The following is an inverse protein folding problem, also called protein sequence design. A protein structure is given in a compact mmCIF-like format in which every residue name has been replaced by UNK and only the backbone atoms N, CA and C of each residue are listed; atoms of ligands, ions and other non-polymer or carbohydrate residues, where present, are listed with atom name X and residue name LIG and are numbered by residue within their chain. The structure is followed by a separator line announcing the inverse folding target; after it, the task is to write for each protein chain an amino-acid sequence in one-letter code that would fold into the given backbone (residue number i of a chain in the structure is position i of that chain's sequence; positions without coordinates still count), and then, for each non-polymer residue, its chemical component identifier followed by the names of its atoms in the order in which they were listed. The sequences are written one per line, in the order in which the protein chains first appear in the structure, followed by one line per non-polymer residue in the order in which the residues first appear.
data_IF_467126988184
#
_entry.id   IF_467126988184
#
_cell.length_a   1.000
_cell.length_b   1.000
_cell.length_c   1.000
_cell.angle_alpha   90.00
_cell.angle_beta   90.00
_cell.angle_gamma   90.00
#
_symmetry.space_group_name_H-M   'P 1'
#
loop_
_entity.id
_entity.type
_entity.pdbx_description
1 polymer ?
#
# COMPACT_ATOMS: atom_id res chain seq x y z
N UNK A 1 1.55 9.89 8.35
CA UNK A 1 1.64 10.32 9.73
C UNK A 1 -0.09 10.93 10.02
N UNK A 2 -0.69 11.57 9.07
CA UNK A 2 -2.78 11.77 9.45
C UNK A 2 -3.29 10.35 9.32
N UNK A 3 -3.37 9.70 8.59
CA UNK A 3 -3.68 8.33 8.11
C UNK A 3 -3.04 7.26 9.36
N UNK A 4 -2.39 7.33 10.07
CA UNK A 4 -1.58 6.54 11.07
C UNK A 4 -2.12 6.90 12.30
N UNK A 5 -2.65 8.43 13.35
CA UNK A 5 -3.25 8.90 14.22
C UNK A 5 -4.21 8.40 14.12
N UNK A 6 -5.01 8.43 13.17
CA UNK A 6 -6.43 7.58 12.75
C UNK A 6 -6.75 6.59 12.74
N UNK A 7 -6.02 5.90 12.37
CA UNK A 7 -6.16 4.39 12.66
C UNK A 7 -5.72 3.71 13.49
N UNK A 8 -4.47 4.14 14.12
CA UNK A 8 -4.16 3.88 15.77
C UNK A 8 -5.27 3.84 16.67
N UNK A 9 -5.76 5.61 17.04
CA UNK A 9 -7.01 5.63 17.43
C UNK A 9 -8.27 4.82 17.13
N UNK A 10 -8.50 4.40 16.18
CA UNK A 10 -9.22 3.10 15.87
C UNK A 10 -9.00 1.35 16.26
N UNK A 11 -7.96 1.34 16.48
CA UNK A 11 -7.52 0.27 17.64
C UNK A 11 -6.29 -0.66 16.57
N UNK A 12 -6.57 0.08 15.31
CA UNK A 12 -5.58 -0.74 13.97
C UNK A 12 -4.30 -0.42 14.61
N UNK A 13 -3.66 -1.95 14.13
CA UNK A 13 -1.91 -1.89 13.83
C UNK A 13 -1.77 -1.17 13.06
N UNK A 14 -0.37 -0.52 12.68
CA UNK A 14 -0.22 0.28 11.70
C UNK A 14 1.65 0.12 11.75
N UNK A 15 1.51 -0.95 10.37
CA UNK A 15 2.79 -0.42 9.27
C UNK A 15 2.74 0.89 8.58
N UNK A 16 4.05 1.68 8.59
CA UNK A 16 4.01 2.78 7.90
C UNK A 16 5.20 2.90 6.59
N UNK A 17 5.34 3.15 5.43
CA UNK A 17 6.39 2.98 4.42
C UNK A 17 5.99 4.65 4.59
N UNK A 18 7.30 5.29 4.34
CA UNK A 18 7.08 6.43 4.06
C UNK A 18 7.88 6.94 2.34
N UNK A 19 7.99 5.84 1.97
CA UNK A 19 8.34 6.31 0.23
C UNK A 19 7.84 4.48 -0.44
N UNK A 20 8.46 4.58 -1.68
CA UNK A 20 8.01 3.34 -2.46
C UNK A 20 9.15 2.02 -2.29
N UNK A 21 10.43 2.95 -1.55
CA UNK A 21 11.47 1.56 -1.05
C UNK A 21 11.58 0.78 -0.04
N UNK A 22 10.90 1.73 1.20
CA UNK A 22 10.38 1.23 2.17
C UNK A 22 9.18 0.58 2.32
N UNK A 23 8.29 0.77 1.24
CA UNK A 23 7.18 0.12 0.83
C UNK A 23 7.14 -1.69 0.20
N UNK A 24 8.58 -1.61 -0.45
CA UNK A 24 8.96 -2.86 -1.06
C UNK A 24 9.80 -3.47 0.16
N UNK A 25 10.52 -2.73 0.81
CA UNK A 25 10.98 -3.88 1.97
C UNK A 25 10.38 -4.32 2.88
N UNK A 26 9.08 -3.47 3.26
CA UNK A 26 7.97 -3.94 3.98
C UNK A 26 7.26 -5.02 3.04
N UNK A 27 6.99 -5.16 2.18
CA UNK A 27 6.41 -6.06 1.67
C UNK A 27 7.02 -7.11 0.81
N UNK A 28 8.16 -7.54 1.19
CA UNK A 28 9.46 -8.45 0.86
C UNK A 28 9.82 -9.16 2.45
N UNK A 29 9.75 -8.39 3.36
CA UNK A 29 9.67 -8.98 4.68
C UNK A 29 9.17 -10.55 4.77
N UNK A 30 9.42 -11.35 5.58
CA UNK A 30 8.87 -12.67 5.54
C UNK A 30 7.82 -12.45 6.86
N UNK A 31 7.82 -11.56 7.69
CA UNK A 31 7.25 -10.98 8.97
C UNK A 31 6.46 -10.22 8.40
N UNK A 32 5.99 -9.76 7.36
CA UNK A 32 5.17 -9.14 6.53
C UNK A 32 3.72 -9.30 7.09
N UNK A 33 2.60 -8.88 7.51
CA UNK A 33 1.20 -9.21 7.90
C UNK A 33 0.47 -7.52 8.15
N UNK A 34 -0.22 -8.04 6.92
CA UNK A 34 -1.26 -6.66 6.75
C UNK A 34 -2.32 -7.39 6.31
N UNK A 35 -3.74 -6.67 6.65
CA UNK A 35 -4.87 -6.91 6.02
C UNK A 35 -5.31 -5.88 5.19
N UNK A 36 -4.99 -4.30 4.87
CA UNK A 36 -5.37 -3.45 4.59
C UNK A 36 -4.05 -2.30 4.19
N UNK A 37 -3.90 -2.53 2.99
CA UNK A 37 -2.60 -1.61 2.22
C UNK A 37 -3.59 -0.15 1.89
N UNK A 38 -2.88 1.12 2.65
CA UNK A 38 -3.16 2.46 1.77
C UNK A 38 -2.34 2.97 1.43
N UNK A 39 -2.69 2.94 -0.02
CA UNK A 39 -1.36 3.17 -0.89
C UNK A 39 -1.45 4.63 -1.72
N UNK A 40 -0.89 5.42 -1.39
CA UNK A 40 -0.60 6.93 -2.21
C UNK A 40 0.33 6.85 -3.27
N UNK A 41 -0.71 6.97 -4.46
CA UNK A 41 -0.61 6.67 -6.27
C UNK A 41 1.14 7.25 -6.99
N UNK A 42 0.72 8.98 -6.24
CA UNK A 42 1.34 10.03 -6.37
C UNK A 42 2.80 9.94 -5.78
N UNK A 43 3.30 8.50 -5.02
CA UNK A 43 4.66 8.76 -4.06
C UNK A 43 6.04 8.79 -5.26
N UNK A 44 7.00 9.68 -4.90
CA UNK A 44 7.94 10.09 -5.79
C UNK A 44 8.79 8.81 -6.36
N UNK A 45 9.12 8.24 -5.31
CA UNK A 45 10.64 7.04 -5.72
C UNK A 45 10.00 5.82 -6.00
N UNK A 46 8.83 5.43 -5.70
CA UNK A 46 8.66 4.24 -6.45
C UNK A 46 6.80 4.22 -6.84
N UNK A 47 6.62 4.36 -8.27
CA UNK A 47 4.84 4.60 -8.56
C UNK A 47 4.01 3.22 -7.93
N UNK A 48 3.68 4.09 -7.25
CA UNK A 48 2.29 3.13 -6.14
C UNK A 48 1.89 1.72 -7.47
N UNK A 49 1.47 2.02 -8.63
CA UNK A 49 1.35 1.09 -9.38
C UNK A 49 2.33 -0.30 -9.70
N UNK A 50 3.51 -0.33 -9.39
CA UNK A 50 4.46 -1.17 -9.13
C UNK A 50 4.13 -2.18 -8.16
N UNK A 51 3.89 -1.35 -6.65
CA UNK A 51 3.55 -1.87 -5.87
C UNK A 51 2.67 -2.81 -6.09
N UNK A 52 1.69 -2.43 -6.58
CA UNK A 52 0.21 -2.90 -6.96
C UNK A 52 0.61 -4.61 -7.60
N UNK A 53 1.31 -4.32 -8.65
CA UNK A 53 2.07 -5.25 -9.51
C UNK A 53 2.99 -6.22 -8.99
N UNK A 54 3.72 -5.71 -8.32
CA UNK A 54 4.59 -6.47 -7.32
C UNK A 54 3.57 -7.54 -6.30
N UNK A 55 2.65 -7.05 -5.33
CA UNK A 55 1.74 -7.52 -4.35
C UNK A 55 0.63 -8.76 -5.33
N UNK A 56 0.10 -8.04 -7.03
CA UNK A 56 -0.50 -9.26 -7.34
C UNK A 56 0.32 -10.73 -7.72
N UNK A 57 1.80 -10.25 -8.01
CA UNK A 57 2.57 -11.16 -8.13
C UNK A 57 2.36 -12.16 -7.01
N UNK A 58 2.47 -12.07 -6.16
CA UNK A 58 3.03 -12.79 -5.00
C UNK A 58 1.68 -13.56 -4.57
N UNK A 59 1.80 -14.89 -4.35
CA UNK A 59 0.44 -15.96 -3.90
C UNK A 59 0.37 -15.32 -2.04
N UNK A 60 1.30 -15.03 -1.25
CA UNK A 60 1.66 -14.83 0.01
C UNK A 60 0.89 -13.42 0.77
N UNK A 61 0.69 -12.83 -0.70
CA UNK A 61 -0.21 -11.48 -0.68
C UNK A 61 -1.51 -11.19 -0.92
N UNK A 62 -2.02 -12.44 -1.72
CA UNK A 62 -3.28 -12.17 -2.46
C UNK A 62 -4.55 -12.09 -1.65
N UNK A 63 -4.48 -12.15 0.12
CA UNK A 63 -4.89 -11.53 1.20
C UNK A 63 -5.39 -9.70 1.53
N UNK A 64 -4.05 -9.04 1.02
CA UNK A 64 -4.41 -7.65 1.33
C UNK A 64 -4.84 -7.16 0.47
N UNK A 65 -5.92 -6.38 0.71
CA UNK A 65 -6.65 -5.45 0.41
C UNK A 65 -5.75 -4.04 -0.07
N UNK A 66 -5.89 -3.52 -0.95
CA UNK A 66 -5.40 -2.42 -1.32
C UNK A 66 -6.27 -1.33 -1.44
N UNK A 67 -6.55 -0.16 -0.87
CA UNK A 67 -7.27 0.94 -1.21
C UNK A 67 -5.86 2.27 -1.64
N UNK A 68 -6.72 2.57 -2.63
CA UNK A 68 -5.62 3.43 -3.13
C UNK A 68 -6.33 4.91 -2.34
N UNK A 69 -5.32 5.64 -2.53
CA UNK A 69 -5.79 7.19 -2.28
C UNK A 69 -4.91 7.87 -2.88
N UNK A 70 -5.70 8.47 -4.30
CA UNK A 70 -5.38 9.26 -5.12
C UNK A 70 -5.70 10.46 -5.26
N UNK A 71 -5.47 11.99 -5.72
CA UNK A 71 -6.04 12.91 -5.75
C UNK A 71 -6.78 13.24 -7.77
N UNK A 72 -6.14 12.12 -8.53
CA UNK A 72 -5.74 12.12 -9.67
C UNK A 72 -7.15 11.20 -10.57
N UNK A 73 -7.97 11.28 -10.91
CA UNK A 73 -9.01 10.45 -11.29
C UNK A 73 -8.24 9.42 -12.39
N UNK A 74 -7.75 9.76 -13.18
CA UNK A 74 -6.78 8.87 -14.12
C UNK A 74 -6.34 7.79 -13.96
N UNK A 75 -5.95 7.33 -12.38
CA UNK A 75 -5.68 6.04 -12.23
C UNK A 75 -6.52 5.50 -11.78
N UNK A 76 -7.85 6.26 -11.68
CA UNK A 76 -9.08 4.93 -11.21
C UNK A 76 -9.54 3.59 -11.99
N UNK A 77 -9.09 3.91 -13.27
CA UNK A 77 -8.97 2.99 -14.17
C UNK A 77 -8.02 1.48 -14.36
N UNK A 78 -6.58 2.17 -14.19
CA UNK A 78 -5.85 1.48 -13.86
C UNK A 78 -5.74 0.67 -12.97
N UNK A 79 -6.20 0.69 -11.90
CA UNK A 79 -6.09 0.38 -10.48
C UNK A 79 -7.47 -0.77 -10.72
N UNK A 80 -8.50 -0.16 -11.34
CA UNK A 80 -9.76 -1.62 -11.13
C UNK A 80 -9.59 -2.77 -11.99
N UNK A 81 -8.41 -2.51 -12.95
CA UNK A 81 -8.02 -4.46 -13.61
C UNK A 81 -7.39 -5.03 -12.68
#
# INVERSE_FOLDING_TARGET
MLYRAAMEHQGFQVLEARDGAALMDLLRSPNFQADVLLLDIEMPEAPGLRAIDYIRSQPHLAHLKIIVITANEQYRERVAT
#
